data_IF_528796760480
#
_entry.id   IF_528796760480
#
_cell.length_a   1.000
_cell.length_b   1.000
_cell.length_c   1.000
_cell.angle_alpha   90.00
_cell.angle_beta   90.00
_cell.angle_gamma   90.00
#
_symmetry.space_group_name_H-M   'P 1'
#
loop_
_entity.id
_entity.type
_entity.pdbx_description
1 polymer ?
#
# COMPACT_ATOMS: atom_id res chain seq x y z
N UNK A 1 -39.32 0.86 17.45
CA UNK A 1 -38.37 0.38 18.47
C UNK A 1 -37.15 1.40 18.02
N UNK A 2 -36.22 2.17 18.33
CA UNK A 2 -35.30 2.99 18.36
C UNK A 2 -34.29 1.73 17.44
N UNK A 3 -33.40 1.65 16.46
CA UNK A 3 -32.06 1.12 16.06
C UNK A 3 -31.35 1.11 16.85
N UNK A 4 -30.07 0.01 17.70
CA UNK A 4 -29.22 0.37 18.47
C UNK A 4 -28.17 1.44 17.50
N UNK A 5 -27.59 2.42 17.73
CA UNK A 5 -26.83 3.02 17.16
C UNK A 5 -25.07 2.77 17.41
N UNK A 6 -24.97 1.66 16.70
CA UNK A 6 -23.30 1.74 16.61
C UNK A 6 -22.61 2.36 15.06
N UNK A 7 -23.09 3.64 15.51
CA UNK A 7 -22.76 4.61 14.17
C UNK A 7 -21.29 5.76 14.78
N UNK A 8 -20.71 5.37 13.71
CA UNK A 8 -19.13 6.70 14.23
C UNK A 8 -19.14 7.33 13.00
N UNK A 9 -18.08 8.63 12.83
CA UNK A 9 -17.81 9.18 11.86
C UNK A 9 -17.37 8.58 10.64
N UNK A 10 -17.04 7.40 10.48
CA UNK A 10 -16.76 6.51 9.57
C UNK A 10 -18.04 6.81 8.68
N UNK A 11 -19.20 6.43 9.15
CA UNK A 11 -20.29 5.83 8.27
C UNK A 11 -20.55 7.03 8.02
N UNK A 12 -20.53 8.41 8.08
CA UNK A 12 -20.49 9.55 7.64
C UNK A 12 -19.75 10.42 6.75
N UNK A 13 -18.29 9.79 6.44
CA UNK A 13 -17.54 9.74 5.29
C UNK A 13 -17.73 8.54 4.13
N UNK A 14 -18.32 7.74 4.54
CA UNK A 14 -18.27 6.38 3.55
C UNK A 14 -19.86 6.28 3.37
N UNK A 15 -20.78 7.09 3.53
CA UNK A 15 -22.42 6.74 3.33
C UNK A 15 -22.85 5.85 3.83
N UNK A 16 -22.88 4.97 4.68
CA UNK A 16 -22.99 3.80 5.44
C UNK A 16 -23.99 4.23 6.66
N UNK A 17 -24.68 3.18 7.20
CA UNK A 17 -25.26 3.13 8.41
C UNK A 17 -24.30 2.77 9.98
N UNK A 18 -23.87 1.60 9.46
CA UNK A 18 -23.51 0.70 10.45
C UNK A 18 -21.53 0.63 10.12
N UNK A 19 -20.48 0.83 11.06
CA UNK A 19 -19.16 0.78 10.80
C UNK A 19 -18.64 -0.44 10.28
N UNK A 20 -19.39 -1.42 9.21
CA UNK A 20 -19.38 -2.65 9.70
C UNK A 20 -18.98 -3.02 7.72
N UNK A 21 -17.32 -3.34 7.74
CA UNK A 21 -16.70 -3.08 6.38
C UNK A 21 -16.60 -4.76 6.26
N UNK A 22 -17.26 -4.98 4.89
CA UNK A 22 -16.68 -6.53 3.97
C UNK A 22 -14.99 -6.49 4.04
N UNK A 23 -14.34 -7.51 3.96
CA UNK A 23 -12.59 -7.91 2.84
C UNK A 23 -13.02 -7.94 2.19
N UNK A 24 -11.85 -7.59 1.35
CA UNK A 24 -11.76 -7.77 -0.29
C UNK A 24 -11.34 -8.92 -0.25
N UNK A 25 -11.94 -10.45 0.18
CA UNK A 25 -11.32 -11.50 -0.29
C UNK A 25 -11.50 -11.74 -1.94
N UNK A 26 -10.29 -11.79 -2.50
CA UNK A 26 -10.35 -12.44 -4.05
C UNK A 26 -11.13 -14.06 -4.11
N UNK A 27 -11.75 -13.97 -5.04
CA UNK A 27 -12.86 -15.46 -5.31
C UNK A 27 -14.29 -15.44 -4.50
N UNK A 28 -13.81 -14.36 -3.09
CA UNK A 28 -15.08 -14.48 -2.44
C UNK A 28 -15.91 -13.84 -2.34
N UNK A 29 -15.32 -12.54 -2.17
CA UNK A 29 -16.22 -11.27 -2.12
C UNK A 29 -16.92 -10.61 -3.53
N UNK A 30 -17.93 -11.01 -3.70
CA UNK A 30 -18.49 -10.91 -5.25
C UNK A 30 -19.50 -10.05 -5.17
N UNK A 31 -20.20 -10.03 -6.00
CA UNK A 31 -21.33 -8.61 -6.26
C UNK A 31 -22.39 -9.19 -5.67
N UNK A 32 -23.10 -10.06 -5.28
CA UNK A 32 -24.30 -10.77 -4.69
C UNK A 32 -24.08 -9.96 -3.34
N UNK A 33 -23.01 -10.64 -2.81
CA UNK A 33 -22.51 -10.46 -1.39
C UNK A 33 -22.07 -9.11 -0.63
N UNK A 34 -21.27 -8.33 -1.79
CA UNK A 34 -21.46 -7.14 -1.62
C UNK A 34 -22.45 -5.88 -1.64
N UNK A 35 -23.68 -6.21 -2.56
CA UNK A 35 -24.36 -5.69 -2.43
C UNK A 35 -25.35 -5.93 -1.35
N UNK A 36 -25.34 -7.32 -0.58
CA UNK A 36 -26.30 -7.50 0.56
C UNK A 36 -25.41 -7.04 1.62
N UNK A 37 -24.03 -6.69 1.90
CA UNK A 37 -23.46 -5.69 2.84
C UNK A 37 -23.94 -4.59 2.49
N UNK A 38 -23.63 -4.01 1.78
CA UNK A 38 -24.37 -2.58 1.45
C UNK A 38 -25.65 -2.04 1.69
N UNK A 39 -26.48 -2.92 1.29
CA UNK A 39 -27.79 -2.84 1.54
C UNK A 39 -27.96 -3.11 3.46
N UNK A 40 -27.61 -4.02 3.62
CA UNK A 40 -27.70 -4.00 5.64
C UNK A 40 -26.89 -2.87 6.03
N UNK A 41 -26.72 -1.68 4.77
CA UNK A 41 -26.13 -0.81 5.56
C UNK A 41 -24.50 -0.61 5.81
N UNK A 42 -23.67 -1.75 5.81
CA UNK A 42 -22.18 -1.40 5.82
C UNK A 42 -22.04 -1.30 4.62
N UNK A 43 -20.39 -1.54 4.85
CA UNK A 43 -19.67 -1.35 3.05
C UNK A 43 -19.01 -2.32 2.31
N UNK A 44 -19.92 -2.85 1.28
CA UNK A 44 -19.16 -4.27 1.00
C UNK A 44 -18.23 -3.81 0.19
N UNK A 45 -17.19 -4.57 0.19
CA UNK A 45 -15.73 -4.59 -1.24
C UNK A 45 -15.54 -5.45 -1.95
N UNK A 46 -15.48 -5.40 -2.73
CA UNK A 46 -15.15 -6.43 -4.19
C UNK A 46 -13.50 -7.15 -3.80
N UNK A 47 -13.68 -8.02 -3.65
CA UNK A 47 -12.43 -9.33 -4.09
C UNK A 47 -11.31 -8.86 -5.30
N UNK A 48 -10.71 -7.49 -5.87
CA UNK A 48 -10.24 -8.15 -7.31
C UNK A 48 -8.70 -8.48 -7.88
N UNK A 49 -8.40 -8.98 -6.88
CA UNK A 49 -6.65 -9.22 -6.81
C UNK A 49 -6.29 -10.08 -8.06
N UNK A 50 -7.67 -10.97 -9.02
CA UNK A 50 -7.18 -11.74 -9.82
C UNK A 50 -7.81 -11.47 -11.05
N UNK A 51 -8.70 -10.13 -10.79
CA UNK A 51 -9.81 -9.75 -11.98
C UNK A 51 -9.31 -9.09 -12.98
N UNK A 52 -9.40 -9.31 -13.80
CA UNK A 52 -8.98 -8.39 -15.50
C UNK A 52 -9.81 -7.02 -15.15
N UNK A 53 -9.55 -5.96 -16.03
CA UNK A 53 -10.41 -4.47 -16.41
C UNK A 53 -11.72 -5.33 -16.86
N UNK A 54 -11.94 -6.27 -17.78
CA UNK A 54 -13.74 -6.26 -18.59
C UNK A 54 -13.99 -7.37 -17.03
N UNK A 55 -13.83 -8.08 -16.66
CA UNK A 55 -14.35 -8.77 -15.66
C UNK A 55 -15.07 -7.70 -14.40
N UNK A 56 -13.55 -7.18 -13.67
CA UNK A 56 -14.17 -5.94 -12.64
C UNK A 56 -15.28 -4.95 -13.18
N UNK A 57 -14.95 -4.70 -14.36
CA UNK A 57 -15.73 -4.01 -15.08
C UNK A 57 -17.08 -4.28 -14.71
N UNK A 58 -17.68 -5.59 -15.45
CA UNK A 58 -18.82 -6.32 -15.30
C UNK A 58 -19.40 -6.36 -13.84
N UNK A 59 -18.48 -7.12 -12.83
CA UNK A 59 -18.27 -7.43 -11.35
C UNK A 59 -19.12 -5.95 -11.04
N UNK A 60 -18.52 -4.64 -10.98
CA UNK A 60 -19.07 -3.59 -11.11
C UNK A 60 -20.04 -3.13 -11.28
N UNK A 61 -21.29 -3.08 -12.74
CA UNK A 61 -21.90 -2.81 -12.88
C UNK A 61 -23.05 -3.79 -12.19
N UNK A 62 -22.84 -5.34 -12.10
CA UNK A 62 -23.87 -6.23 -11.45
C UNK A 62 -24.14 -5.56 -9.97
N UNK A 63 -22.94 -4.85 -8.98
CA UNK A 63 -23.10 -4.23 -7.91
C UNK A 63 -24.39 -3.49 -8.16
N UNK A 64 -24.18 -2.55 -9.00
CA UNK A 64 -24.90 -1.46 -9.14
C UNK A 64 -26.26 -1.51 -9.83
N UNK A 65 -26.35 -2.35 -10.16
CA UNK A 65 -28.10 -3.15 -10.97
C UNK A 65 -28.20 -4.10 -9.44
N UNK A 66 -27.90 -4.12 -8.17
CA UNK A 66 -28.11 -4.60 -7.20
C UNK A 66 -28.71 -3.62 -5.89
N UNK A 67 -27.59 -2.48 -6.31
CA UNK A 67 -27.97 -1.62 -4.96
C UNK A 67 -27.53 -0.23 -5.27
N UNK A 68 -28.03 0.89 -5.02
CA UNK A 68 -27.24 2.31 -4.99
C UNK A 68 -26.86 2.78 -3.58
N UNK A 69 -26.35 1.99 -2.47
CA UNK A 69 -25.54 2.06 -1.77
C UNK A 69 -23.87 1.78 -2.07
N UNK A 70 -23.43 2.89 -1.33
CA UNK A 70 -21.92 2.86 -1.40
C UNK A 70 -20.94 1.45 -1.03
N UNK A 71 -19.71 1.06 -2.20
CA UNK A 71 -19.17 -0.13 -2.04
C UNK A 71 -17.70 0.13 -2.42
N UNK A 72 -16.88 -0.77 -1.86
CA UNK A 72 -15.73 -0.10 -3.18
C UNK A 72 -15.25 -1.97 -3.18
N UNK A 73 -13.62 -1.85 -4.28
CA UNK A 73 -13.06 -2.59 -4.53
C UNK A 73 -11.62 -2.43 -4.07
N UNK A 74 -11.21 -3.90 -3.76
CA UNK A 74 -9.74 -4.39 -3.55
C UNK A 74 -8.75 -5.23 -4.36
N UNK A 75 -7.96 -4.57 -5.04
CA UNK A 75 -7.15 -4.84 -5.52
C UNK A 75 -5.52 -5.22 -5.26
N UNK A 76 -4.66 -6.04 -5.55
CA UNK A 76 -2.83 -6.39 -5.08
C UNK A 76 -2.82 -5.28 -5.78
N UNK A 77 -1.25 -4.54 -5.23
CA UNK A 77 -0.31 -3.63 -5.73
C UNK A 77 0.96 -4.15 -5.58
N UNK A 78 1.29 -5.62 -6.19
CA UNK A 78 2.61 -5.94 -5.94
C UNK A 78 3.49 -5.35 -6.20
N UNK A 79 5.08 -5.37 -5.23
CA UNK A 79 5.90 -4.85 -5.61
C UNK A 79 6.71 -5.35 -6.62
N UNK A 80 6.56 -4.54 -8.08
CA UNK A 80 7.16 -4.69 -9.23
C UNK A 80 8.80 -4.90 -8.83
N UNK A 81 9.64 -6.01 -8.49
CA UNK A 81 10.60 -5.85 -9.06
C UNK A 81 10.95 -5.31 -10.53
N UNK A 82 11.73 -4.31 -10.78
CA UNK A 82 12.25 -4.11 -12.10
C UNK A 82 12.82 -5.15 -13.26
N UNK A 83 11.66 -5.61 -14.34
CA UNK A 83 11.95 -5.95 -15.33
C UNK A 83 13.19 -5.83 -15.89
N UNK A 84 14.15 -6.73 -16.07
CA UNK A 84 15.29 -6.02 -16.48
C UNK A 84 15.22 -5.72 -17.79
N UNK A 85 14.95 -4.39 -18.01
CA UNK A 85 14.70 -4.02 -19.80
C UNK A 85 16.63 -3.76 -19.64
N UNK A 86 16.86 -4.30 -20.76
CA UNK A 86 17.81 -3.58 -21.66
C UNK A 86 19.62 -4.31 -20.92
N UNK A 87 19.96 -5.08 -20.73
CA UNK A 87 21.21 -5.39 -20.77
C UNK A 87 21.82 -5.59 -22.18
N UNK A 88 22.35 -4.06 -22.92
CA UNK A 88 23.41 -4.55 -23.72
C UNK A 88 24.36 -2.96 -23.56
N UNK A 89 25.83 -3.39 -23.50
CA UNK A 89 26.53 -2.45 -23.26
C UNK A 89 27.27 -2.68 -22.11
N UNK A 90 28.57 -3.31 -22.02
CA UNK A 90 29.96 -3.77 -21.52
C UNK A 90 30.16 -2.94 -20.32
N UNK A 91 30.44 -3.25 -19.94
CA UNK A 91 31.70 -3.58 -19.11
C UNK A 91 32.34 -3.56 -17.43
N UNK A 92 33.04 -4.91 -16.76
CA UNK A 92 33.55 -4.64 -15.76
C UNK A 92 33.56 -5.71 -14.62
N UNK A 93 33.87 -6.86 -14.77
CA UNK A 93 34.26 -7.62 -13.78
C UNK A 93 33.48 -7.65 -12.27
N UNK A 94 33.18 -9.09 -11.82
CA UNK A 94 33.02 -9.63 -10.45
C UNK A 94 31.92 -10.37 -9.95
N UNK A 95 31.95 -11.69 -10.16
CA UNK A 95 31.34 -13.26 -9.95
C UNK A 95 29.98 -13.60 -10.79
N UNK A 96 30.34 -14.99 -11.35
CA UNK A 96 29.02 -15.12 -12.44
C UNK A 96 27.93 -15.24 -11.54
N UNK A 97 27.32 -14.68 -12.47
CA UNK A 97 25.39 -14.98 -12.33
C UNK A 97 25.30 -16.46 -12.86
N UNK A 98 25.24 -17.39 -12.18
CA UNK A 98 24.49 -18.62 -11.86
C UNK A 98 23.00 -18.53 -12.73
N UNK A 99 23.10 -19.36 -13.85
CA UNK A 99 21.48 -19.23 -14.41
C UNK A 99 20.42 -19.24 -13.40
N UNK A 100 19.31 -18.20 -13.16
CA UNK A 100 18.47 -18.44 -12.75
C UNK A 100 17.17 -19.49 -13.78
N UNK A 101 16.80 -20.89 -13.09
CA UNK A 101 16.26 -21.57 -13.99
C UNK A 101 14.93 -20.79 -14.44
N UNK A 102 14.79 -21.19 -16.24
CA UNK A 102 13.52 -21.32 -16.53
C UNK A 102 12.57 -21.30 -15.78
N UNK A 103 12.82 -22.41 -15.31
CA UNK A 103 11.50 -23.18 -14.94
C UNK A 103 11.77 -23.64 -13.30
N UNK A 104 10.50 -22.93 -12.35
CA UNK A 104 10.88 -23.06 -10.67
C UNK A 104 10.76 -24.99 -10.94
N UNK A 105 9.94 -25.56 -11.15
CA UNK A 105 10.06 -27.11 -10.84
C UNK A 105 11.68 -27.71 -10.65
N UNK A 106 12.10 -26.77 -11.47
CA UNK A 106 13.41 -27.01 -11.37
C UNK A 106 14.56 -26.68 -10.40
N UNK A 107 13.57 -26.10 -9.62
CA UNK A 107 13.93 -25.90 -8.33
C UNK A 107 13.44 -26.60 -7.13
N UNK A 108 12.39 -27.20 -7.57
CA UNK A 108 11.93 -27.91 -5.98
C UNK A 108 13.18 -29.73 -6.17
N UNK A 109 13.20 -29.45 -4.71
CA UNK A 109 13.78 -30.62 -4.43
C UNK A 109 13.38 -32.09 -4.87
N UNK A 110 13.78 -33.18 -4.93
CA UNK A 110 13.50 -34.30 -5.27
C UNK A 110 12.38 -35.06 -4.41
N UNK A 111 12.78 -34.46 -2.82
CA UNK A 111 11.54 -34.95 -1.86
C UNK A 111 10.19 -34.63 -2.17
N UNK A 112 10.02 -33.03 -2.75
CA UNK A 112 8.81 -32.85 -3.07
C UNK A 112 8.51 -32.66 -4.53
N UNK A 113 9.22 -33.42 -5.31
CA UNK A 113 9.16 -33.72 -6.68
C UNK A 113 8.53 -35.60 -6.55
N UNK A 114 8.88 -36.70 -5.72
CA UNK A 114 8.32 -37.86 -5.28
C UNK A 114 7.29 -37.57 -4.52
N UNK A 115 6.51 -36.65 -3.38
CA UNK A 115 5.98 -35.81 -3.03
C UNK A 115 4.44 -35.78 -3.96
N UNK A 116 4.75 -34.96 -4.99
CA UNK A 116 3.95 -34.71 -5.40
C UNK A 116 3.32 -35.99 -6.39
N UNK A 117 4.79 -36.84 -6.74
CA UNK A 117 4.08 -37.48 -7.75
C UNK A 117 3.31 -38.54 -7.23
N UNK A 118 3.34 -39.06 -5.83
CA UNK A 118 2.81 -39.56 -5.69
C UNK A 118 1.60 -39.44 -5.06
N UNK A 119 1.32 -38.36 -5.35
CA UNK A 119 -0.27 -37.56 -5.27
C UNK A 119 -0.77 -37.50 -6.50
N UNK A 120 -0.55 -37.19 -7.46
CA UNK A 120 -0.55 -37.67 -9.03
C UNK A 120 -1.01 -39.02 -8.80
N UNK A 121 -0.23 -39.88 -8.57
CA UNK A 121 -0.80 -41.79 -8.55
C UNK A 121 -2.16 -41.60 -7.83
N UNK A 122 -1.43 -41.38 -6.85
CA UNK A 122 -3.04 -41.65 -5.69
C UNK A 122 -4.23 -41.19 -6.04
N UNK A 123 -4.36 -39.91 -7.08
CA UNK A 123 -5.48 -39.10 -6.96
C UNK A 123 -5.62 -39.28 -8.63
N UNK A 124 -4.88 -40.29 -9.80
CA UNK A 124 -5.33 -40.06 -10.96
C UNK A 124 -5.00 -39.30 -11.68
N UNK A 125 -4.62 -38.07 -11.24
CA UNK A 125 -4.12 -37.09 -12.13
C UNK A 125 -3.51 -36.87 -13.18
N UNK A 126 -3.99 -36.17 -14.03
CA UNK A 126 -3.26 -36.28 -15.89
C UNK A 126 -2.19 -35.31 -15.52
N UNK A 127 -1.65 -35.74 -16.23
CA UNK A 127 -0.23 -34.94 -16.19
C UNK A 127 -1.10 -33.79 -17.30
N UNK A 128 -0.34 -32.50 -16.32
CA UNK A 128 -0.78 -30.78 -16.94
C UNK A 128 0.29 -30.44 -17.48
N UNK A 129 0.53 -30.13 -18.90
CA UNK A 129 1.35 -29.53 -19.38
C UNK A 129 1.78 -28.19 -18.87
N UNK A 130 3.14 -27.86 -18.73
CA UNK A 130 3.17 -26.90 -17.83
C UNK A 130 2.95 -25.36 -18.72
N UNK A 131 2.02 -24.87 -18.09
CA UNK A 131 1.17 -23.60 -18.64
C UNK A 131 2.10 -22.91 -18.63
N UNK A 132 3.13 -22.34 -19.33
CA UNK A 132 4.18 -20.96 -19.21
C UNK A 132 3.01 -20.32 -19.65
N UNK A 133 2.85 -18.77 -19.44
CA UNK A 133 2.79 -17.65 -20.12
C UNK A 133 3.25 -17.81 -21.55
N UNK A 134 2.67 -17.90 -22.84
CA UNK A 134 3.67 -18.36 -24.18
C UNK A 134 3.86 -17.12 -24.79
N UNK A 135 5.14 -16.87 -25.09
CA UNK A 135 5.51 -15.59 -25.67
C UNK A 135 4.79 -15.05 -27.22
N UNK A 136 3.31 -16.23 -27.62
CA UNK A 136 2.92 -16.03 -29.11
C UNK A 136 2.05 -15.26 -28.79
N UNK A 137 2.09 -14.17 -28.79
CA UNK A 137 0.99 -13.36 -29.51
C UNK A 137 -1.09 -12.86 -29.48
N UNK A 138 -1.34 -13.63 -28.51
CA UNK A 138 -2.45 -13.40 -27.96
C UNK A 138 -2.26 -12.42 -26.49
N UNK A 139 -2.82 -11.12 -26.33
CA UNK A 139 -2.83 -10.02 -25.88
C UNK A 139 -3.85 -10.75 -24.63
N UNK A 140 -3.06 -11.77 -23.46
CA UNK A 140 -3.87 -11.74 -22.47
C UNK A 140 -2.56 -11.17 -21.23
N UNK A 141 -2.69 -10.13 -20.65
CA UNK A 141 -2.22 -9.42 -19.38
C UNK A 141 -2.16 -10.47 -18.57
N UNK A 142 -0.34 -10.66 -18.55
CA UNK A 142 -0.07 -11.54 -16.98
C UNK A 142 -0.33 -10.59 -15.59
N UNK A 143 -1.12 -11.92 -15.26
CA UNK A 143 -1.86 -11.61 -13.69
C UNK A 143 -0.85 -10.51 -13.12
N UNK A 144 -0.81 -9.53 -12.37
CA UNK A 144 0.33 -8.80 -11.78
C UNK A 144 1.59 -8.18 -12.21
N UNK A 145 1.39 -8.47 -14.06
CA UNK A 145 1.79 -7.31 -14.76
C UNK A 145 2.30 -5.94 -14.54
N UNK A 146 3.08 -5.22 -15.18
CA UNK A 146 3.21 -3.51 -15.06
C UNK A 146 2.13 -3.09 -15.40
N UNK A 147 1.19 -3.76 -16.93
CA UNK A 147 0.40 -3.25 -17.32
C UNK A 147 -1.34 -3.68 -16.82
N UNK A 148 -1.30 -4.87 -15.82
CA UNK A 148 -2.21 -4.86 -15.20
C UNK A 148 -2.73 -4.52 -14.15
N UNK A 149 -2.20 -4.35 -12.81
CA UNK A 149 -2.74 -3.29 -12.23
C UNK A 149 -2.88 -1.71 -12.77
N UNK A 150 -2.21 -1.13 -13.14
CA UNK A 150 -2.71 -0.26 -14.02
C UNK A 150 -4.22 0.06 -14.04
N UNK A 151 -4.39 -1.08 -15.32
CA UNK A 151 -5.54 -1.48 -16.00
C UNK A 151 -7.14 -1.44 -14.86
N UNK A 152 -6.50 -1.91 -13.79
CA UNK A 152 -7.81 -2.12 -13.13
C UNK A 152 -7.95 -0.71 -11.88
N UNK A 153 -6.99 -0.09 -12.52
CA UNK A 153 -7.39 1.59 -11.45
C UNK A 153 -7.77 2.32 -12.43
N UNK A 154 -7.04 1.99 -13.66
CA UNK A 154 -8.25 2.80 -15.20
C UNK A 154 -9.64 2.69 -14.81
N UNK A 155 -9.59 1.12 -14.46
CA UNK A 155 -11.41 1.12 -14.50
C UNK A 155 -12.06 1.37 -13.11
N UNK A 156 -11.90 1.47 -12.27
CA UNK A 156 -11.79 1.80 -10.69
C UNK A 156 -12.44 3.34 -11.18
N UNK A 157 -11.31 4.18 -11.34
CA UNK A 157 -11.77 5.72 -11.91
C UNK A 157 -12.64 5.72 -12.80
N UNK A 158 -12.54 4.80 -13.83
CA UNK A 158 -13.82 4.99 -15.02
C UNK A 158 -15.26 5.29 -14.42
N UNK A 159 -15.59 3.65 -13.33
CA UNK A 159 -16.81 3.12 -13.26
C UNK A 159 -16.93 4.09 -11.54
N UNK A 160 -15.84 5.10 -11.32
CA UNK A 160 -16.35 6.01 -10.01
C UNK A 160 -16.65 5.45 -8.67
N UNK A 161 -15.74 4.68 -8.50
CA UNK A 161 -16.29 3.28 -7.20
C UNK A 161 -15.80 4.43 -5.94
N UNK A 162 -16.69 4.77 -5.19
CA UNK A 162 -16.61 5.60 -3.99
C UNK A 162 -15.12 5.32 -3.36
N UNK A 163 -15.18 3.71 -2.83
CA UNK A 163 -14.10 3.23 -2.15
C UNK A 163 -13.20 2.70 -2.56
N UNK A 164 -11.81 3.07 -2.68
CA UNK A 164 -10.64 1.99 -3.34
C UNK A 164 -9.77 1.38 -2.12
N UNK A 165 -9.92 0.04 -1.81
CA UNK A 165 -8.28 -0.44 -1.16
C UNK A 165 -7.77 -1.34 -2.02
N UNK A 166 -6.55 -1.63 -0.93
CA UNK A 166 -5.28 -2.53 -1.98
C UNK A 166 -4.63 -3.51 -0.72
N UNK A 167 -4.30 -4.45 -1.42
CA UNK A 167 -3.55 -5.71 -0.83
C UNK A 167 -1.78 -5.68 -1.16
N UNK A 168 -0.94 -5.30 -0.49
CA UNK A 168 0.17 -6.42 -0.84
C UNK A 168 0.94 -5.19 -1.64
N UNK A 169 1.21 -3.95 -1.09
CA UNK A 169 1.99 -3.25 -2.28
C UNK A 169 2.55 -1.44 -2.12
N UNK A 170 3.07 -1.17 -2.67
CA UNK A 170 3.66 -0.01 -2.79
C UNK A 170 2.35 1.27 -3.05
N UNK A 171 1.63 2.49 -2.94
CA UNK A 171 0.71 2.96 -3.57
C UNK A 171 1.56 4.56 -3.71
N UNK A 172 2.59 4.33 -3.38
CA UNK A 172 3.19 5.58 -4.23
C UNK A 172 3.25 6.35 -5.88
N UNK A 173 2.80 5.65 -6.71
CA UNK A 173 2.53 6.11 -7.66
C UNK A 173 1.11 6.73 -7.76
N UNK A 174 0.35 6.26 -6.57
CA UNK A 174 -1.21 6.92 -6.33
C UNK A 174 -1.40 7.66 -5.86
N UNK A 175 -0.27 8.33 -5.01
CA UNK A 175 -0.36 9.69 -4.03
C UNK A 175 -0.73 10.82 -5.22
N UNK A 176 -0.06 10.97 -5.93
CA UNK A 176 -0.88 12.28 -7.07
C UNK A 176 -2.73 12.30 -7.18
N UNK A 177 -2.80 11.33 -7.30
CA UNK A 177 -4.29 10.91 -7.61
C UNK A 177 -4.93 11.40 -6.61
N UNK A 178 -4.60 10.70 -4.80
CA UNK A 178 -5.80 10.83 -3.85
C UNK A 178 -5.03 12.58 -4.07
N UNK A 179 -4.13 13.18 -4.22
CA UNK A 179 -4.17 14.34 -3.76
C UNK A 179 -5.13 15.63 -5.03
N UNK A 180 -5.00 15.03 -5.54
CA UNK A 180 -5.87 15.39 -7.04
C UNK A 180 -7.63 15.35 -6.53
N UNK A 181 -7.70 14.23 -5.29
CA UNK A 181 -9.21 13.99 -5.13
C UNK A 181 -9.24 14.86 -3.84
N UNK A 182 -8.18 15.77 -3.21
CA UNK A 182 -8.28 16.40 -2.01
C UNK A 182 -8.05 15.74 -0.92
N UNK A 183 -7.03 14.66 -0.84
CA UNK A 183 -7.06 13.81 0.29
C UNK A 183 -5.73 14.26 0.83
N UNK A 184 -5.86 14.48 2.13
CA UNK A 184 -4.23 14.73 2.81
C UNK A 184 -3.43 13.71 2.89
N UNK A 185 -2.03 14.17 2.33
CA UNK A 185 -1.27 13.14 2.64
C UNK A 185 0.36 13.71 3.49
N UNK A 186 0.88 12.86 4.10
CA UNK A 186 2.43 12.50 5.15
C UNK A 186 3.22 11.38 4.33
N UNK A 187 4.42 12.17 3.89
CA UNK A 187 5.30 11.31 3.70
C UNK A 187 6.51 11.40 4.31
N UNK A 188 6.89 10.14 5.63
CA UNK A 188 8.62 10.29 5.95
C UNK A 188 8.84 9.40 4.70
N UNK A 189 9.78 10.71 4.24
CA UNK A 189 11.16 10.43 3.00
C UNK A 189 12.55 10.26 3.77
N UNK A 190 12.60 8.56 3.58
CA UNK A 190 14.60 8.53 4.01
C UNK A 190 15.29 8.43 3.04
N UNK A 191 14.87 8.52 1.81
CA UNK A 191 15.97 8.48 0.84
C UNK A 191 16.22 9.83 0.39
N UNK A 192 15.22 10.77 0.41
CA UNK A 192 15.42 12.42 -0.15
C UNK A 192 15.06 12.54 -1.46
N UNK A 193 14.20 11.79 -2.03
CA UNK A 193 13.60 11.72 -3.59
C UNK A 193 12.08 11.95 -3.44
N UNK A 194 11.23 12.04 -2.64
CA UNK A 194 10.07 12.50 -2.77
C UNK A 194 9.47 14.21 -2.99
N UNK A 195 10.71 14.94 -2.76
CA UNK A 195 10.69 16.31 -3.18
C UNK A 195 9.93 16.06 -5.11
N UNK A 196 10.32 15.30 -6.06
CA UNK A 196 10.38 15.05 -7.12
C UNK A 196 8.69 15.38 -7.18
N UNK A 197 8.03 15.12 -6.66
CA UNK A 197 6.40 15.37 -6.54
C UNK A 197 6.24 16.57 -6.91
N UNK A 198 6.89 17.71 -7.07
CA UNK A 198 7.27 18.83 -7.12
C UNK A 198 7.22 18.67 -8.48
N UNK A 199 7.29 17.89 -9.60
CA UNK A 199 7.64 18.01 -11.08
C UNK A 199 7.17 17.36 -11.68
N UNK A 200 6.30 17.60 -12.65
CA UNK A 200 5.83 16.87 -13.77
C UNK A 200 6.48 15.49 -14.16
N UNK A 201 5.99 14.59 -14.98
CA UNK A 201 6.04 13.57 -15.72
C UNK A 201 7.38 13.82 -16.30
N UNK A 202 7.39 15.03 -16.89
CA UNK A 202 8.53 15.50 -17.92
C UNK A 202 9.70 15.71 -16.68
N UNK A 203 9.85 15.82 -15.93
CA UNK A 203 10.70 16.26 -14.60
C UNK A 203 11.45 18.00 -15.08
N UNK A 204 9.89 18.80 -15.41
CA UNK A 204 10.37 20.15 -15.41
C UNK A 204 9.42 20.84 -15.61
N UNK A 205 8.38 20.78 -15.83
CA UNK A 205 6.81 21.12 -15.32
C UNK A 205 6.60 21.16 -14.23
N UNK A 206 6.24 22.04 -13.20
CA UNK A 206 5.57 21.82 -11.81
C UNK A 206 4.30 21.14 -11.53
N UNK A 207 4.81 20.08 -11.02
CA UNK A 207 4.21 18.66 -10.39
C UNK A 207 3.06 19.43 -9.43
N UNK A 208 2.98 18.35 -8.21
CA UNK A 208 2.41 19.12 -6.48
C UNK A 208 2.72 20.20 -6.03
N UNK A 209 1.90 20.83 -5.66
CA UNK A 209 2.16 21.90 -4.57
C UNK A 209 2.31 21.42 -3.64
N UNK A 210 3.18 20.68 -2.47
CA UNK A 210 3.51 20.11 -1.38
C UNK A 210 4.20 20.99 -0.75
N UNK A 211 4.49 20.82 0.40
CA UNK A 211 5.57 21.58 1.35
C UNK A 211 6.31 20.23 1.98
N UNK A 212 7.92 21.09 1.24
CA UNK A 212 8.85 19.83 1.92
C UNK A 212 9.56 20.23 3.18
N UNK A 213 9.83 19.14 4.51
CA UNK A 213 10.17 19.71 5.57
C UNK A 213 11.24 18.73 5.46
N UNK A 214 12.64 20.18 5.88
CA UNK A 214 13.99 19.31 6.05
C UNK A 214 14.66 18.20 4.79
N UNK A 215 15.18 17.93 4.76
CA UNK A 215 16.49 17.91 3.45
C UNK A 215 16.79 19.01 2.72
N UNK A 216 17.84 18.52 1.17
CA UNK A 216 18.28 19.61 0.27
C UNK A 216 17.83 20.32 -0.06
N UNK A 217 15.94 19.53 -0.17
CA UNK A 217 15.43 20.29 -1.12
C UNK A 217 14.13 20.53 -0.20
N UNK A 218 14.26 20.92 0.74
CA UNK A 218 13.14 21.64 1.68
C UNK A 218 12.70 23.10 1.60
N UNK A 219 11.62 23.50 2.10
CA UNK A 219 11.30 24.69 2.20
C UNK A 219 11.20 25.27 3.57
N UNK A 220 11.68 24.39 4.46
CA UNK A 220 11.66 25.03 6.22
C UNK A 220 12.57 24.05 6.67
N UNK A 221 13.51 24.49 7.42
CA UNK A 221 14.61 23.31 7.81
C UNK A 221 14.10 22.34 9.02
N UNK A 222 13.95 21.48 9.38
CA UNK A 222 14.06 20.10 10.13
C UNK A 222 14.75 20.10 11.25
N UNK A 223 14.58 19.73 12.42
CA UNK A 223 14.86 19.51 13.60
C UNK A 223 14.58 17.95 14.26
N UNK A 224 15.05 17.24 14.50
CA UNK A 224 15.17 15.45 15.57
C UNK A 224 13.86 16.23 16.27
N UNK A 225 13.80 16.95 17.22
CA UNK A 225 13.52 17.33 18.53
C UNK A 225 11.45 17.92 18.31
N UNK A 226 11.36 18.02 16.82
CA UNK A 226 10.28 18.84 16.46
C UNK A 226 9.25 18.03 15.70
N UNK A 227 9.18 16.70 15.78
CA UNK A 227 8.24 15.88 15.61
C UNK A 227 6.59 15.90 15.87
N UNK A 228 6.49 16.65 17.18
CA UNK A 228 5.63 16.32 18.24
C UNK A 228 4.76 17.63 17.40
N UNK A 229 5.84 19.18 17.22
CA UNK A 229 5.37 20.15 16.93
C UNK A 229 4.81 20.21 15.05
N UNK A 230 5.38 19.20 14.45
CA UNK A 230 5.14 19.07 13.29
C UNK A 230 3.74 18.20 12.86
N UNK A 231 3.70 16.92 13.70
CA UNK A 231 2.18 16.37 13.92
C UNK A 231 1.13 17.30 14.08
N UNK A 232 1.18 18.39 15.01
CA UNK A 232 0.64 19.25 15.40
C UNK A 232 -0.14 20.34 14.11
N UNK A 233 1.36 21.33 13.60
CA UNK A 233 0.90 21.81 12.17
C UNK A 233 0.43 21.22 11.40
N UNK A 234 0.73 19.83 11.06
CA UNK A 234 -0.08 19.24 9.63
C UNK A 234 -1.58 19.08 10.03
N UNK A 235 -1.73 19.16 11.22
CA UNK A 235 -3.31 18.34 11.93
C UNK A 235 -3.99 19.56 12.12
N UNK A 236 -2.96 20.76 12.41
CA UNK A 236 -4.27 21.98 12.44
C UNK A 236 -4.12 22.55 11.42
N UNK A 237 -3.45 22.66 10.03
CA UNK A 237 -3.27 23.44 9.39
C UNK A 237 -3.89 22.74 8.02
N UNK A 238 -4.48 21.35 8.60
CA UNK A 238 -4.67 20.45 7.32
C UNK A 238 -3.70 20.20 6.12
N UNK A 239 -2.09 20.26 6.08
CA UNK A 239 -1.51 20.37 5.02
C UNK A 239 -1.14 19.17 4.28
N UNK A 240 -0.74 18.93 3.43
CA UNK A 240 -0.05 17.62 3.26
C UNK A 240 1.50 18.29 2.87
N UNK A 241 2.07 16.95 3.40
CA UNK A 241 3.50 17.31 3.49
C UNK A 241 4.76 16.36 3.41
N UNK A 242 6.05 16.35 2.41
CA UNK A 242 6.74 15.54 2.71
C UNK A 242 7.76 15.81 3.88
N UNK A 243 8.43 14.96 4.69
CA UNK A 243 8.86 15.19 5.38
C UNK A 243 10.45 14.56 5.43
N UNK A 244 10.95 15.31 4.93
CA UNK A 244 12.91 14.56 4.25
C UNK A 244 13.27 14.62 5.61
N UNK A 245 14.01 13.06 6.07
CA UNK A 245 15.18 12.82 7.16
C UNK A 245 16.20 12.16 6.30
N UNK A 246 15.96 12.32 5.30
CA UNK A 246 17.19 11.61 4.43
C UNK A 246 18.53 11.96 4.92
N UNK A 247 18.89 13.08 5.57
CA UNK A 247 20.35 13.78 6.03
C UNK A 247 20.61 13.01 7.01
N UNK A 248 19.65 12.66 8.04
CA UNK A 248 20.07 12.61 9.47
C UNK A 248 20.78 11.12 9.56
N UNK A 249 21.11 11.05 11.17
CA UNK A 249 21.45 9.36 11.26
C UNK A 249 20.33 8.78 12.12
N UNK A 250 20.37 7.59 11.90
CA UNK A 250 19.09 6.68 11.95
C UNK A 250 18.53 6.99 13.93
N UNK A 251 19.34 7.46 14.73
CA UNK A 251 19.40 7.92 16.20
C UNK A 251 18.29 9.00 16.18
N UNK A 252 18.44 10.26 15.02
CA UNK A 252 17.80 11.21 14.55
C UNK A 252 16.46 10.91 14.29
N UNK A 253 16.34 10.18 13.29
CA UNK A 253 15.46 9.41 12.34
C UNK A 253 14.40 9.01 13.18
N UNK A 254 15.04 8.05 14.31
CA UNK A 254 13.85 7.16 15.08
C UNK A 254 13.47 8.03 16.41
N UNK A 255 14.07 8.99 16.93
CA UNK A 255 13.57 10.08 17.36
C UNK A 255 12.30 10.85 17.20
N UNK A 256 12.85 11.82 15.39
CA UNK A 256 11.46 12.25 15.36
C UNK A 256 10.61 11.50 14.71
N UNK A 257 10.35 10.41 14.06
CA UNK A 257 9.38 9.52 13.69
C UNK A 257 8.60 9.23 15.01
N UNK A 258 9.21 8.85 16.01
CA UNK A 258 8.59 7.97 17.26
C UNK A 258 7.53 9.41 17.61
N UNK A 259 7.92 10.88 18.34
CA UNK A 259 7.63 11.70 18.69
C UNK A 259 6.95 12.06 17.80
N UNK A 260 6.94 12.42 16.17
CA UNK A 260 5.80 13.01 15.38
C UNK A 260 4.29 11.87 15.41
N UNK A 261 4.82 10.05 15.16
CA UNK A 261 4.16 9.47 15.52
C UNK A 261 2.74 9.11 16.39
N UNK A 262 3.50 9.38 17.46
CA UNK A 262 2.97 9.29 18.85
C UNK A 262 2.21 10.76 19.37
N UNK A 263 2.70 11.81 18.40
CA UNK A 263 1.80 13.01 18.61
C UNK A 263 0.48 13.02 17.75
N UNK A 264 1.02 12.76 16.29
CA UNK A 264 -0.26 12.24 14.71
C UNK A 264 -1.37 11.70 15.48
N UNK A 265 -0.58 10.21 16.19
CA UNK A 265 -1.82 9.22 16.67
C UNK A 265 -3.12 10.34 17.95
N UNK A 266 -2.14 11.00 18.58
CA UNK A 266 -3.31 11.25 19.94
C UNK A 266 -3.82 12.59 19.57
N UNK A 267 -3.58 13.06 18.20
CA UNK A 267 -4.08 14.06 17.74
C UNK A 267 -5.15 14.11 17.09
N UNK A 268 -4.79 12.78 15.71
CA UNK A 268 -5.86 12.20 15.42
C UNK A 268 -7.21 11.75 16.16
N UNK A 269 -6.87 10.67 17.23
CA UNK A 269 -8.10 10.76 18.00
C UNK A 269 -9.00 11.65 18.97
N UNK A 270 -8.64 12.88 18.84
CA UNK A 270 -9.53 14.16 19.36
C UNK A 270 -9.84 14.95 17.74
N UNK A 271 -9.28 14.93 16.80
CA UNK A 271 -9.56 15.24 15.34
C UNK A 271 -9.34 15.06 14.48
N UNK A 272 -10.80 13.58 13.98
CA UNK A 272 -10.54 12.73 13.28
C UNK A 272 -11.23 13.27 11.59
N UNK A 273 -10.30 13.31 10.96
CA UNK A 273 -10.01 13.55 9.86
C UNK A 273 -9.30 12.64 8.55
N UNK A 274 -9.35 12.27 7.41
CA UNK A 274 -8.72 11.89 6.73
C UNK A 274 -7.22 12.25 6.35
N UNK A 275 -6.14 11.26 6.45
CA UNK A 275 -4.88 11.22 6.60
C UNK A 275 -4.38 10.11 6.17
N UNK A 276 -3.14 10.16 4.90
CA UNK A 276 -2.73 8.83 4.76
C UNK A 276 -1.27 9.38 4.96
N UNK A 277 -0.94 8.12 5.94
CA UNK A 277 1.04 8.46 6.09
C UNK A 277 1.50 7.43 5.24
N UNK A 278 2.42 7.65 4.39
CA UNK A 278 3.36 7.18 4.10
C UNK A 278 4.84 7.10 4.44
N UNK A 279 5.36 5.78 4.88
CA UNK A 279 6.06 5.51 5.43
C UNK A 279 7.42 4.91 4.75
N UNK A 280 8.48 5.42 4.13
CA UNK A 280 9.38 4.97 3.14
C UNK A 280 10.68 4.47 3.82
N UNK A 281 11.02 2.94 3.14
CA UNK A 281 11.79 2.58 3.97
C UNK A 281 11.59 2.04 5.19
N UNK A 282 10.40 1.70 5.60
CA UNK A 282 9.55 1.18 6.61
C UNK A 282 9.99 -0.16 7.44
N UNK A 283 11.11 -0.70 6.92
CA UNK A 283 11.93 -1.70 7.97
C UNK A 283 12.94 -1.29 8.80
N UNK A 284 13.01 0.30 8.95
CA UNK A 284 14.07 1.01 9.36
C UNK A 284 12.94 1.43 10.79
N UNK A 285 11.72 1.46 11.01
CA UNK A 285 11.21 2.11 11.34
C UNK A 285 10.32 0.91 12.46
N UNK A 286 9.47 -0.61 11.94
CA UNK A 286 8.73 -1.53 12.56
C UNK A 286 9.59 -3.34 11.39
N UNK A 287 10.91 -3.02 12.14
CA UNK A 287 11.79 -4.33 11.34
C UNK A 287 10.87 -5.82 12.17
N UNK A 288 10.91 -6.64 11.32
CA UNK A 288 10.75 -7.91 11.38
C UNK A 288 11.50 -8.53 12.31
N UNK A 289 12.87 -8.47 12.16
CA UNK A 289 13.36 -9.10 13.14
C UNK A 289 13.42 -8.20 14.41
N UNK A 290 13.47 -7.40 14.74
CA UNK A 290 13.43 -6.16 15.60
C UNK A 290 14.72 -5.51 15.73
N UNK A 291 14.78 -4.37 16.08
CA UNK A 291 16.41 -3.50 16.23
C UNK A 291 17.41 -3.85 16.41
N UNK A 292 18.65 -3.71 15.91
CA UNK A 292 20.38 -3.75 16.39
C UNK A 292 20.43 -3.75 17.26
N UNK A 293 21.16 -3.82 17.99
CA UNK A 293 21.53 -4.07 19.37
C UNK A 293 22.38 -2.51 19.69
N UNK A 294 22.02 -2.15 20.57
CA UNK A 294 22.41 -0.33 20.66
C UNK A 294 22.12 -0.37 21.96
N UNK A 295 22.57 1.07 22.82
CA UNK A 295 22.22 1.79 24.25
C UNK A 295 20.81 1.10 24.43
N UNK A 296 20.88 1.02 25.78
CA UNK A 296 19.37 1.02 26.61
C UNK A 296 18.70 2.26 25.87
N UNK A 297 19.43 3.38 25.67
CA UNK A 297 18.47 4.74 25.74
C UNK A 297 18.09 4.38 24.09
N UNK A 298 18.74 3.91 23.10
CA UNK A 298 18.47 4.00 21.13
C UNK A 298 17.54 2.45 21.58
N UNK A 299 16.89 1.74 22.53
CA UNK A 299 16.56 0.57 22.42
C UNK A 299 15.14 1.10 22.81
N UNK A 300 15.05 1.55 23.91
CA UNK A 300 13.91 2.56 24.26
C UNK A 300 13.56 3.68 23.21
N UNK A 301 13.57 4.55 22.13
CA UNK A 301 13.66 5.30 21.64
C UNK A 301 12.55 4.25 20.37
N UNK A 302 13.80 3.70 20.41
CA UNK A 302 13.55 2.18 18.75
C UNK A 302 12.08 1.65 18.94
N UNK A 303 11.79 1.16 20.15
CA UNK A 303 10.80 0.20 21.08
C UNK A 303 9.73 1.14 21.35
N UNK A 304 9.62 2.61 21.43
CA UNK A 304 8.76 3.91 21.68
C UNK A 304 7.63 4.06 19.94
N UNK A 305 8.76 4.33 19.07
CA UNK A 305 8.75 4.34 18.15
C UNK A 305 8.12 3.43 17.02
N UNK A 306 8.31 2.25 17.55
CA UNK A 306 7.84 1.12 16.85
C UNK A 306 6.34 0.94 17.21
N UNK A 307 6.46 1.18 18.39
CA UNK A 307 4.92 0.95 19.29
C UNK A 307 3.99 2.17 18.43
N UNK A 308 4.61 3.64 18.88
CA UNK A 308 3.47 4.30 17.53
C UNK A 308 2.88 4.23 16.97
N UNK A 309 4.29 3.83 15.71
CA UNK A 309 3.64 3.26 14.37
C UNK A 309 2.67 1.92 14.40
N UNK A 310 3.21 0.80 14.86
CA UNK A 310 2.29 -0.18 15.34
C UNK A 310 0.89 0.47 15.74
N UNK A 311 0.56 0.71 16.53
CA UNK A 311 -0.70 1.93 16.88
C UNK A 311 -1.35 2.40 15.48
N UNK A 312 -0.66 3.09 14.86
CA UNK A 312 -1.16 3.75 13.68
C UNK A 312 -1.73 2.48 12.66
N UNK A 313 -0.84 1.83 12.32
CA UNK A 313 -1.24 1.14 11.19
C UNK A 313 -2.20 0.02 11.91
N UNK A 314 -2.11 -0.77 13.07
CA UNK A 314 -3.50 -1.48 13.37
C UNK A 314 -5.00 -0.80 13.90
N UNK A 315 -4.91 0.25 14.65
CA UNK A 315 -6.02 1.31 14.81
C UNK A 315 -6.11 2.65 14.41
N UNK A 316 -5.45 3.04 13.70
CA UNK A 316 -5.00 4.53 12.96
C UNK A 316 -6.20 4.41 12.22
N UNK A 317 -6.79 3.53 11.24
CA UNK A 317 -7.78 3.68 10.77
C UNK A 317 -9.56 3.77 10.98
N UNK A 318 -9.58 4.17 12.43
CA UNK A 318 -10.58 4.20 13.79
C UNK A 318 -10.81 6.11 13.99
N UNK A 319 -9.54 6.54 13.22
CA UNK A 319 -8.97 7.61 13.47
C UNK A 319 -8.86 8.68 12.31
N UNK A 320 -8.77 8.02 11.01
CA UNK A 320 -8.81 9.02 9.93
C UNK A 320 -7.48 8.82 9.56
N UNK A 321 -6.48 7.74 9.87
CA UNK A 321 -5.07 7.28 9.57
C UNK A 321 -5.31 6.21 8.69
N UNK A 322 -5.10 6.84 7.27
CA UNK A 322 -4.59 5.60 6.40
C UNK A 322 -3.09 5.19 6.34
N UNK A 323 -2.31 4.16 5.82
CA UNK A 323 -0.68 3.83 5.82
C UNK A 323 -0.53 2.95 4.98
N UNK A 324 1.02 3.52 3.95
CA UNK A 324 1.71 2.82 3.46
C UNK A 324 2.91 2.53 4.01
N UNK A 325 2.99 1.41 3.64
CA UNK A 325 4.80 1.49 4.24
C UNK A 325 5.49 0.72 3.20
N UNK A 326 6.43 1.51 2.54
CA UNK A 326 7.27 1.20 1.57
C UNK A 326 8.47 0.43 1.71
N UNK A 327 9.13 -0.58 0.68
CA UNK A 327 10.49 -0.86 1.28
C UNK A 327 10.86 -1.51 -0.02
N UNK A 328 12.18 -1.42 -0.26
CA UNK A 328 12.70 -1.96 -1.74
C UNK A 328 13.58 -3.27 -1.26
N UNK A 329 13.62 -3.60 -0.27
CA UNK A 329 13.81 -4.80 0.25
C UNK A 329 12.82 -6.13 0.36
N UNK A 330 13.03 -7.35 0.33
CA UNK A 330 12.47 -8.71 0.44
C UNK A 330 12.29 -8.39 1.90
N UNK A 331 11.30 -8.66 2.46
CA UNK A 331 11.30 -8.36 4.19
C UNK A 331 12.24 -9.76 4.69
N UNK A 332 13.15 -8.90 5.15
CA UNK A 332 14.26 -9.97 5.47
C UNK A 332 14.09 -10.37 7.60
#
# INVERSE_FOLDING_TARGET
MAKPTLRTKLCDILGIEYPVILAGMGGVSRHKLVAAVSEAGGLGIVGAATMGPDELRDEIRKIRELTDKPFGVDILLPAMAPTPQGASTASGGGRGEGDIPRNWRDMLPAPQLEFAASLRSKFDLPDVAPEFPTPSGRRERTIFGPGFTRSQIDTILEEKVPVFASGLGNPAPYVEEFHAAGAQFVTIDNVGKWWALRLAADGKSPGIDVVVLGGEHGDLPLKPHVGAMIADLIVDQGISAIIDISDWIDAEQRKFVGDFATRLFQRKKRDVSPLHLVLEEAQDFIPQKGFPKGTPEEQRIASRMAHAIHRIVKVGRNYGLGVSLLSQRAAS
#
